data_IF_271662675712
#
_entry.id   IF_271662675712
#
_cell.length_a   1.000
_cell.length_b   1.000
_cell.length_c   1.000
_cell.angle_alpha   90.00
_cell.angle_beta   90.00
_cell.angle_gamma   90.00
#
_symmetry.space_group_name_H-M   'P 1'
#
loop_
_entity.id
_entity.type
_entity.pdbx_description
1 polymer ?
#
# COMPACT_ATOMS: atom_id res chain seq x y z
N UNK A 1 -50.45 -28.92 31.45
CA UNK A 1 -50.07 -28.45 30.56
C UNK A 1 -48.71 -27.94 29.49
N UNK A 2 -49.13 -28.67 28.24
CA UNK A 2 -47.71 -29.22 27.69
C UNK A 2 -47.29 -28.50 26.50
N UNK A 3 -45.73 -28.56 26.27
CA UNK A 3 -45.18 -28.41 25.07
C UNK A 3 -44.55 -26.45 24.98
N UNK A 4 -43.63 -26.62 24.93
CA UNK A 4 -42.30 -27.18 23.52
C UNK A 4 -41.07 -26.52 24.00
N UNK A 5 -40.39 -27.60 23.62
CA UNK A 5 -38.44 -26.57 23.55
C UNK A 5 -38.26 -26.67 21.94
N UNK A 6 -37.87 -25.34 21.60
CA UNK A 6 -37.97 -25.33 20.11
C UNK A 6 -36.05 -24.96 19.74
N UNK A 7 -36.14 -26.08 19.20
CA UNK A 7 -34.40 -26.27 19.12
C UNK A 7 -34.59 -25.98 17.26
N UNK A 8 -33.39 -24.58 17.09
CA UNK A 8 -33.35 -24.45 15.45
C UNK A 8 -32.28 -23.99 14.94
N UNK A 9 -31.44 -25.17 14.67
CA UNK A 9 -29.68 -25.30 14.49
C UNK A 9 -30.25 -23.78 13.20
N UNK A 10 -29.38 -22.76 13.42
CA UNK A 10 -28.97 -21.85 11.92
C UNK A 10 -27.69 -20.52 12.30
N UNK A 11 -26.81 -21.19 12.94
CA UNK A 11 -25.95 -20.35 13.00
C UNK A 11 -24.81 -20.23 11.84
N UNK A 12 -24.55 -21.57 10.79
CA UNK A 12 -23.60 -21.00 9.74
C UNK A 12 -23.71 -20.74 8.26
N UNK A 13 -24.51 -19.97 8.52
CA UNK A 13 -25.00 -18.87 7.18
C UNK A 13 -24.64 -17.67 7.28
N UNK A 14 -24.24 -16.93 8.62
CA UNK A 14 -23.80 -15.68 9.03
C UNK A 14 -22.82 -15.51 8.67
N UNK A 15 -21.60 -16.48 8.99
CA UNK A 15 -20.34 -16.10 8.71
C UNK A 15 -19.82 -15.89 7.66
N UNK A 16 -20.45 -16.56 6.16
CA UNK A 16 -19.98 -16.63 5.01
C UNK A 16 -20.08 -15.07 4.00
N UNK A 17 -20.87 -14.24 4.37
CA UNK A 17 -21.54 -12.73 4.11
C UNK A 17 -20.20 -11.85 4.84
N UNK A 18 -19.91 -12.32 5.79
CA UNK A 18 -18.90 -10.93 6.62
C UNK A 18 -17.78 -11.18 6.04
N UNK A 19 -17.16 -12.19 5.59
CA UNK A 19 -15.88 -12.47 4.66
C UNK A 19 -15.66 -11.82 3.17
N UNK A 20 -16.88 -11.12 2.38
CA UNK A 20 -16.47 -10.51 1.37
C UNK A 20 -16.36 -8.45 1.74
N UNK A 21 -15.66 -8.24 2.84
CA UNK A 21 -15.17 -6.87 2.69
C UNK A 21 -13.47 -7.46 2.35
N UNK A 22 -13.37 -7.71 1.06
CA UNK A 22 -12.53 -7.77 -0.03
C UNK A 22 -11.86 -5.56 0.20
N UNK A 23 -10.95 -5.62 0.92
CA UNK A 23 -10.45 -3.97 0.83
C UNK A 23 -9.93 -3.90 -0.28
N UNK A 24 -10.51 -3.15 -1.30
CA UNK A 24 -10.29 -2.13 -2.33
C UNK A 24 -9.01 -1.49 -1.84
N UNK A 25 -8.11 -1.88 -1.60
CA UNK A 25 -7.13 -1.26 -1.84
C UNK A 25 -6.88 -0.18 -3.21
N UNK A 26 -7.02 0.65 -2.83
CA UNK A 26 -7.20 1.55 -3.69
C UNK A 26 -6.11 2.55 -3.30
N UNK A 27 -5.10 3.14 -4.43
CA UNK A 27 -4.23 4.04 -4.26
C UNK A 27 -5.25 5.08 -3.45
N UNK A 28 -4.45 6.10 -2.79
CA UNK A 28 -5.34 7.13 -2.11
C UNK A 28 -6.01 8.21 -2.89
N UNK A 29 -7.41 7.62 -2.92
CA UNK A 29 -8.76 8.71 -3.45
C UNK A 29 -8.56 9.56 -2.98
N UNK A 30 -8.75 10.63 -3.76
CA UNK A 30 -8.60 12.14 -3.81
C UNK A 30 -10.09 12.31 -2.69
N UNK A 31 -10.20 12.77 -1.26
CA UNK A 31 -10.63 12.21 -0.65
C UNK A 31 -11.88 13.37 -0.41
N UNK A 32 -12.37 14.05 -1.87
CA UNK A 32 -13.77 14.50 -2.10
C UNK A 32 -14.98 14.45 -1.60
N UNK A 33 -15.76 15.32 -1.49
CA UNK A 33 -17.36 15.22 -1.10
C UNK A 33 -17.94 14.97 -2.27
N UNK A 34 -18.80 14.70 -2.52
CA UNK A 34 -19.93 14.81 -3.74
C UNK A 34 -20.73 16.04 -3.36
N UNK A 35 -20.45 16.93 -2.43
CA UNK A 35 -21.23 17.96 -2.56
C UNK A 35 -21.41 18.63 -3.45
N UNK A 36 -22.80 19.38 -4.29
CA UNK A 36 -22.87 20.16 -4.71
C UNK A 36 -22.22 21.62 -5.02
N UNK A 37 -21.84 21.54 -5.99
CA UNK A 37 -20.95 23.34 -6.40
C UNK A 37 -21.35 23.63 -7.54
N UNK A 38 -21.63 25.37 -7.71
CA UNK A 38 -20.91 26.06 -8.73
C UNK A 38 -20.39 27.16 -8.73
N UNK A 39 -19.58 27.56 -10.36
CA UNK A 39 -18.97 28.19 -10.11
C UNK A 39 -18.63 29.06 -11.22
N UNK A 40 -18.09 30.61 -11.10
CA UNK A 40 -18.36 31.36 -12.63
C UNK A 40 -16.82 31.84 -12.42
N UNK A 41 -16.14 31.46 -13.40
CA UNK A 41 -15.16 32.05 -14.01
C UNK A 41 -15.28 33.08 -15.34
N UNK A 42 -14.85 34.02 -14.98
CA UNK A 42 -14.04 35.04 -15.93
C UNK A 42 -12.89 35.51 -16.16
N UNK A 43 -12.26 35.17 -17.05
CA UNK A 43 -10.53 35.12 -17.28
C UNK A 43 -9.77 34.98 -16.13
N UNK A 44 -10.24 34.10 -15.55
CA UNK A 44 -9.92 33.99 -14.09
C UNK A 44 -8.46 32.73 -14.20
N UNK A 45 -7.36 33.25 -13.64
CA UNK A 45 -5.95 31.91 -13.62
C UNK A 45 -6.62 30.94 -13.06
N UNK A 46 -6.05 29.38 -14.27
CA UNK A 46 -6.54 27.95 -14.00
C UNK A 46 -6.14 27.65 -12.61
N UNK A 47 -4.91 28.11 -12.12
CA UNK A 47 -4.16 28.24 -10.80
C UNK A 47 -5.47 28.21 -10.01
N UNK A 48 -5.55 29.80 -9.81
CA UNK A 48 -7.15 30.24 -8.67
C UNK A 48 -8.22 29.42 -9.15
N UNK A 49 -8.50 28.93 -10.16
CA UNK A 49 -9.42 28.20 -9.74
C UNK A 49 -9.31 26.91 -9.11
N UNK A 50 -8.55 26.12 -9.69
CA UNK A 50 -8.06 24.72 -8.98
C UNK A 50 -7.90 25.09 -7.30
N UNK A 51 -6.87 25.96 -6.63
CA UNK A 51 -6.67 26.58 -5.58
C UNK A 51 -8.19 26.61 -4.69
N UNK A 52 -8.76 27.25 -5.18
CA UNK A 52 -10.06 27.48 -4.63
C UNK A 52 -10.91 26.44 -5.13
N UNK A 53 -11.19 25.25 -6.02
CA UNK A 53 -11.78 24.19 -5.96
C UNK A 53 -11.24 23.33 -4.87
N UNK A 54 -9.75 23.28 -4.75
CA UNK A 54 -9.14 22.13 -3.84
C UNK A 54 -9.50 22.48 -1.97
N UNK A 55 -9.45 24.06 -2.12
CA UNK A 55 -10.09 24.30 -0.19
C UNK A 55 -11.10 24.31 -0.53
N UNK A 56 -12.29 24.23 -0.99
CA UNK A 56 -13.68 23.99 -0.50
C UNK A 56 -13.69 22.47 -0.19
N UNK A 57 -12.57 21.81 -0.82
CA UNK A 57 -12.90 20.76 -0.10
C UNK A 57 -11.72 20.23 0.70
N UNK A 58 -11.23 20.88 1.63
CA UNK A 58 -10.20 21.22 2.37
C UNK A 58 -9.34 20.38 2.09
N UNK A 59 -8.76 20.82 0.80
CA UNK A 59 -7.24 19.73 0.31
C UNK A 59 -6.42 21.14 0.27
N UNK A 60 -4.84 20.60 0.58
CA UNK A 60 -4.03 21.41 0.09
C UNK A 60 -3.56 21.03 -1.24
N UNK A 61 -3.37 21.88 -2.09
CA UNK A 61 -2.77 21.92 -2.80
C UNK A 61 -1.38 22.47 -3.24
N UNK A 62 -1.19 21.98 -4.51
CA UNK A 62 0.43 22.63 -5.10
C UNK A 62 0.54 22.37 -6.57
N UNK A 63 0.36 23.75 -7.26
CA UNK A 63 0.41 23.77 -8.84
C UNK A 63 1.35 24.09 -9.39
N UNK A 64 1.87 23.36 -10.56
CA UNK A 64 3.01 23.31 -11.40
C UNK A 64 3.35 25.05 -11.87
N UNK A 65 4.54 25.66 -11.47
CA UNK A 65 4.14 27.54 -12.49
C UNK A 65 4.48 27.19 -13.83
N UNK A 66 4.20 26.41 -14.72
CA UNK A 66 3.67 25.69 -15.87
C UNK A 66 2.31 25.78 -16.42
N UNK A 67 1.45 25.82 -15.67
CA UNK A 67 0.00 26.22 -15.59
C UNK A 67 -0.41 27.86 -15.39
N UNK A 68 -0.29 28.61 -16.60
CA UNK A 68 -0.40 29.86 -16.95
C UNK A 68 -1.61 30.01 -17.77
N UNK A 69 -2.56 28.81 -17.74
CA UNK A 69 -3.54 28.49 -18.59
C UNK A 69 -4.61 30.01 -17.92
N UNK A 70 -5.57 30.60 -18.74
CA UNK A 70 -7.09 31.69 -18.14
C UNK A 70 -7.90 30.66 -18.33
N UNK A 71 -9.30 30.82 -17.86
CA UNK A 71 -9.88 30.38 -17.71
C UNK A 71 -11.54 31.02 -17.87
N UNK A 72 -12.78 30.90 -18.58
CA UNK A 72 -14.09 31.79 -18.66
C UNK A 72 -14.89 30.75 -18.51
N UNK A 73 -15.42 29.87 -17.39
CA UNK A 73 -16.32 28.81 -16.95
C UNK A 73 -16.90 29.29 -16.20
N UNK A 74 -18.66 28.27 -16.64
CA UNK A 74 -19.66 28.13 -15.98
C UNK A 74 -19.95 26.91 -15.67
N UNK A 75 -19.92 26.68 -14.42
CA UNK A 75 -20.44 25.11 -13.66
C UNK A 75 -21.52 25.52 -13.17
N UNK A 76 -22.60 24.98 -13.11
CA UNK A 76 -23.19 24.57 -12.50
C UNK A 76 -24.09 23.66 -11.81
N UNK A 77 -24.49 23.60 -10.44
CA UNK A 77 -24.67 22.05 -10.05
C UNK A 77 -24.14 20.58 -9.87
N UNK A 78 -22.90 20.86 -10.51
CA UNK A 78 -21.73 19.74 -10.27
C UNK A 78 -20.82 19.64 -9.30
N UNK A 79 -20.38 18.22 -8.69
CA UNK A 79 -19.45 18.05 -8.12
C UNK A 79 -17.99 18.50 -7.92
N UNK A 80 -17.41 19.12 -6.98
CA UNK A 80 -15.79 19.83 -7.45
C UNK A 80 -15.34 18.49 -8.09
N UNK A 81 -15.76 17.36 -7.60
CA UNK A 81 -14.62 16.17 -8.39
C UNK A 81 -14.79 16.21 -9.87
N UNK A 82 -15.92 16.18 -10.38
CA UNK A 82 -16.43 16.31 -11.63
C UNK A 82 -16.08 17.67 -12.51
N UNK A 83 -16.24 18.70 -11.83
CA UNK A 83 -15.21 20.00 -12.23
C UNK A 83 -14.24 19.84 -12.52
N UNK A 84 -12.89 19.07 -11.39
CA UNK A 84 -11.93 18.85 -11.35
C UNK A 84 -11.31 17.98 -12.09
N UNK A 85 -12.19 16.94 -12.70
CA UNK A 85 -12.20 15.96 -14.18
C UNK A 85 -11.79 16.46 -15.19
N UNK A 86 -12.50 17.47 -15.19
CA UNK A 86 -12.76 18.05 -16.58
C UNK A 86 -11.89 18.72 -16.79
N UNK A 87 -11.47 20.20 -15.78
CA UNK A 87 -10.49 21.01 -15.69
C UNK A 87 -9.42 20.41 -16.00
N UNK A 88 -8.74 18.88 -15.61
CA UNK A 88 -7.70 18.05 -16.00
C UNK A 88 -7.46 17.97 -17.05
N UNK A 89 -9.01 17.24 -17.83
CA UNK A 89 -8.99 16.77 -18.75
C UNK A 89 -8.74 17.81 -20.27
N UNK A 90 -9.35 19.26 -19.94
CA UNK A 90 -9.14 19.83 -21.24
C UNK A 90 -8.20 20.74 -21.17
N UNK A 91 -7.25 21.18 -20.15
CA UNK A 91 -6.24 21.38 -19.84
C UNK A 91 -5.01 20.52 -19.97
N UNK A 92 -4.83 19.25 -20.46
CA UNK A 92 -3.98 18.58 -20.61
C UNK A 92 -3.20 18.68 -19.01
N UNK A 93 -4.06 18.44 -18.01
CA UNK A 93 -3.45 18.24 -16.45
C UNK A 93 -2.75 16.69 -16.45
N UNK A 94 -1.87 16.57 -15.11
CA UNK A 94 -1.45 15.62 -14.69
C UNK A 94 -1.49 15.78 -13.27
N UNK A 95 -2.18 15.11 -12.27
CA UNK A 95 -2.15 15.38 -10.70
C UNK A 95 -1.87 13.67 -10.30
N UNK A 96 -1.36 14.12 -8.66
CA UNK A 96 -1.07 12.89 -7.85
C UNK A 96 -1.37 13.64 -6.42
N UNK A 97 -2.15 12.78 -5.57
CA UNK A 97 -2.45 13.34 -4.12
C UNK A 97 -0.95 11.76 -3.33
N UNK A 98 -0.74 12.39 -2.42
CA UNK A 98 0.38 11.86 -1.72
C UNK A 98 -0.35 11.22 -0.38
N UNK A 99 -1.84 11.57 -0.37
CA UNK A 99 -2.59 11.60 1.28
C UNK A 99 -2.90 12.72 1.87
N UNK A 100 -1.55 13.71 1.68
CA UNK A 100 -2.43 15.28 1.80
C UNK A 100 -2.26 15.91 1.28
N UNK A 101 -1.44 16.49 0.23
CA UNK A 101 -1.12 17.55 -1.06
C UNK A 101 -1.76 16.87 -2.26
N UNK A 102 -2.59 17.83 -2.95
CA UNK A 102 -2.60 17.58 -4.01
C UNK A 102 -1.68 18.42 -4.48
N UNK A 103 -0.98 17.53 -5.75
CA UNK A 103 -0.18 18.23 -6.72
C UNK A 103 -0.87 18.04 -8.13
N UNK A 104 -0.27 19.39 -8.69
CA UNK A 104 -1.02 19.21 -9.97
C UNK A 104 0.37 19.82 -11.05
N UNK A 105 0.39 19.23 -12.30
CA UNK A 105 1.26 19.42 -13.54
C UNK A 105 0.64 19.52 -14.58
N UNK A 106 1.21 20.24 -15.44
CA UNK A 106 1.23 19.86 -17.00
C UNK A 106 1.68 18.42 -17.44
N UNK A 107 0.73 17.58 -18.28
CA UNK A 107 1.06 16.15 -18.48
C UNK A 107 2.90 16.49 -19.38
N UNK A 108 3.23 17.32 -19.93
CA UNK A 108 4.22 17.19 -20.60
C UNK A 108 5.66 17.60 -19.61
N UNK A 109 5.57 18.14 -18.26
CA UNK A 109 5.72 17.64 -17.34
C UNK A 109 6.29 16.30 -16.71
N UNK A 110 6.14 15.28 -17.25
CA UNK A 110 5.89 13.92 -16.92
C UNK A 110 7.18 13.31 -16.65
N UNK A 111 7.51 12.89 -15.54
CA UNK A 111 9.26 11.78 -15.58
C UNK A 111 8.84 10.77 -15.88
N UNK A 112 10.16 10.16 -16.02
CA UNK A 112 10.42 8.54 -16.28
C UNK A 112 10.69 8.15 -15.22
N UNK A 113 10.88 6.99 -14.52
CA UNK A 113 11.92 6.67 -13.18
C UNK A 113 11.95 4.81 -13.62
N UNK A 114 13.19 4.41 -13.08
CA UNK A 114 13.23 3.03 -12.77
C UNK A 114 13.79 2.81 -11.58
N UNK A 115 13.54 1.47 -10.93
CA UNK A 115 14.13 0.72 -10.31
C UNK A 115 14.57 -0.45 -10.25
N UNK A 116 15.64 -0.90 -9.92
CA UNK A 116 16.13 -1.91 -10.06
C UNK A 116 16.26 -2.62 -8.42
N UNK A 117 15.71 -3.60 -8.17
CA UNK A 117 15.40 -4.60 -6.70
C UNK A 117 16.28 -5.41 -6.31
N UNK A 118 17.05 -5.52 -4.94
CA UNK A 118 18.31 -6.56 -4.90
C UNK A 118 17.14 -7.46 -3.69
N UNK A 119 16.25 -7.19 -3.34
CA UNK A 119 16.16 -8.24 -2.03
C UNK A 119 14.77 -8.71 -1.53
N UNK A 120 13.88 -7.82 -2.83
CA UNK A 120 12.47 -7.72 -2.80
C UNK A 120 12.40 -8.35 -4.35
N UNK A 121 11.20 -8.96 -4.69
CA UNK A 121 10.17 -8.69 -6.12
C UNK A 121 9.92 -7.86 -6.22
N UNK A 122 9.27 -7.57 -7.82
CA UNK A 122 8.87 -6.13 -8.33
C UNK A 122 7.25 -6.34 -7.34
N UNK A 123 6.68 -7.54 -7.79
CA UNK A 123 5.27 -7.43 -6.82
C UNK A 123 5.23 -7.43 -5.94
N UNK A 124 6.12 -7.79 -4.84
CA UNK A 124 6.25 -7.19 -3.50
C UNK A 124 6.17 -6.15 -3.35
N UNK A 125 7.05 -5.02 -4.04
CA UNK A 125 7.49 -3.66 -4.06
C UNK A 125 5.97 -2.86 -4.66
N UNK A 126 5.47 -3.41 -5.38
CA UNK A 126 4.09 -3.05 -6.46
C UNK A 126 3.24 -2.77 -5.08
N UNK A 127 3.13 -4.33 -4.48
CA UNK A 127 2.35 -4.11 -3.57
C UNK A 127 2.60 -3.43 -1.94
N UNK A 128 3.43 -3.22 -1.61
CA UNK A 128 3.53 -2.47 -1.03
C UNK A 128 3.28 -0.75 -0.91
N UNK A 129 3.64 -0.57 -2.14
CA UNK A 129 3.44 1.12 -2.31
C UNK A 129 1.84 0.78 -2.50
N UNK A 130 0.89 -0.25 -3.17
CA UNK A 130 -0.28 0.19 -3.33
C UNK A 130 -1.07 -0.15 -1.85
N UNK A 131 -0.32 -0.58 -0.94
CA UNK A 131 -0.48 -0.50 0.68
C UNK A 131 -0.34 0.88 1.19
N UNK A 132 0.58 1.25 0.67
CA UNK A 132 0.67 2.69 1.09
C UNK A 132 0.29 3.98 0.96
N UNK A 133 -0.43 3.54 0.05
CA UNK A 133 -1.66 4.53 -1.02
C UNK A 133 -0.40 5.23 -2.43
N UNK A 134 0.88 4.75 -2.50
CA UNK A 134 1.58 5.92 -3.11
C UNK A 134 1.33 5.45 -4.86
N UNK A 135 1.00 3.94 -5.16
CA UNK A 135 0.73 3.36 -6.43
C UNK A 135 -0.71 3.74 -6.67
N UNK A 136 -0.80 4.66 -8.02
CA UNK A 136 -2.00 4.45 -8.88
C UNK A 136 -2.18 3.95 -10.05
N UNK A 137 -3.51 3.59 -10.27
CA UNK A 137 -3.68 2.26 -11.48
C UNK A 137 -3.30 3.56 -12.88
N UNK A 138 -3.68 4.80 -12.78
CA UNK A 138 -3.42 6.21 -13.68
C UNK A 138 -2.39 6.54 -14.35
N UNK A 139 -1.65 5.90 -13.57
CA UNK A 139 -0.06 6.21 -14.00
C UNK A 139 0.52 4.58 -14.41
N UNK A 140 2.10 5.45 -15.56
CA UNK A 140 2.25 3.94 -16.01
C UNK A 140 3.21 3.40 -15.22
N UNK A 141 2.89 2.08 -15.26
CA UNK A 141 3.77 0.93 -14.24
C UNK A 141 4.10 -0.21 -14.59
N UNK A 142 5.27 -0.52 -15.32
CA UNK A 142 5.58 -1.86 -15.88
C UNK A 142 6.44 -2.45 -15.19
N UNK A 143 6.85 -4.00 -14.48
CA UNK A 143 7.30 -4.82 -14.18
C UNK A 143 7.69 -6.03 -14.93
N UNK A 144 9.24 -5.72 -14.44
CA UNK A 144 9.90 -6.45 -15.43
C UNK A 144 10.44 -8.11 -14.67
N UNK A 145 10.42 -8.79 -14.43
CA UNK A 145 10.47 -10.45 -13.76
C UNK A 145 12.12 -10.23 -13.98
N UNK A 146 12.76 -10.34 -15.40
CA UNK A 146 13.71 -10.60 -15.81
C UNK A 146 14.82 -10.11 -15.72
N UNK A 147 14.83 -8.78 -15.29
CA UNK A 147 15.72 -8.18 -14.31
C UNK A 147 15.76 -7.45 -13.08
N UNK A 148 14.24 -8.07 -12.54
CA UNK A 148 14.10 -7.47 -11.21
C UNK A 148 13.99 -5.96 -11.05
N UNK A 149 13.76 -5.23 -12.25
CA UNK A 149 13.08 -4.07 -12.68
C UNK A 149 11.52 -3.27 -13.05
N UNK A 150 11.43 -2.14 -12.11
CA UNK A 150 10.49 -1.42 -12.22
C UNK A 150 10.40 0.03 -13.26
N UNK A 151 9.62 -0.11 -13.99
CA UNK A 151 9.94 0.78 -15.03
C UNK A 151 8.28 1.84 -14.77
N UNK A 152 8.16 3.17 -14.68
CA UNK A 152 7.27 3.74 -14.23
C UNK A 152 7.48 5.48 -14.91
N UNK A 153 6.20 5.61 -15.12
CA UNK A 153 6.43 7.60 -15.62
C UNK A 153 4.91 7.79 -14.88
N UNK A 154 4.87 9.30 -14.35
CA UNK A 154 4.23 10.06 -13.85
C UNK A 154 4.80 11.72 -13.34
N UNK A 155 3.87 12.05 -12.87
CA UNK A 155 4.89 13.76 -12.13
C UNK A 155 5.79 13.12 -11.18
N UNK A 156 6.63 14.32 -11.06
CA UNK A 156 7.59 14.76 -10.69
C UNK A 156 7.79 14.26 -9.11
N UNK A 157 6.21 14.38 -8.63
CA UNK A 157 5.98 14.13 -7.05
C UNK A 157 5.96 12.56 -7.19
N UNK A 158 5.03 12.01 -7.67
CA UNK A 158 5.09 10.38 -7.96
C UNK A 158 6.14 9.81 -8.13
N UNK A 159 7.10 10.44 -9.10
CA UNK A 159 8.40 9.64 -9.35
C UNK A 159 9.79 9.58 -8.04
N UNK A 160 9.65 10.80 -7.73
CA UNK A 160 10.44 10.89 -6.75
C UNK A 160 10.14 10.12 -4.91
N UNK A 161 8.91 9.91 -5.32
CA UNK A 161 8.22 9.47 -4.01
C UNK A 161 8.46 7.66 -4.18
N UNK A 162 8.93 7.00 -5.63
CA UNK A 162 9.15 5.84 -5.58
C UNK A 162 9.98 5.36 -5.54
N UNK A 163 11.12 6.32 -5.88
CA UNK A 163 12.35 6.10 -6.13
C UNK A 163 12.80 6.32 -4.56
N UNK A 164 12.37 7.16 -3.48
CA UNK A 164 12.53 7.25 -2.04
C UNK A 164 11.74 5.90 -1.52
N UNK A 165 10.62 5.40 -1.85
CA UNK A 165 10.30 4.36 -1.25
C UNK A 165 11.06 2.79 -1.62
N UNK A 166 11.57 3.26 -2.97
CA UNK A 166 12.27 1.75 -3.26
C UNK A 166 13.97 1.84 -2.28
N UNK A 167 14.38 2.73 -2.15
CA UNK A 167 15.65 3.05 -1.05
C UNK A 167 14.88 2.57 0.25
N UNK A 168 14.07 2.24 1.00
CA UNK A 168 13.68 2.04 2.31
C UNK A 168 13.12 0.71 2.20
N UNK A 169 12.44 0.06 1.34
CA UNK A 169 11.51 -0.79 1.58
C UNK A 169 12.58 -2.05 0.64
N UNK A 170 13.35 -1.73 0.03
CA UNK A 170 14.41 -2.85 -0.43
C UNK A 170 15.61 -2.82 0.33
N UNK A 171 15.21 -3.38 1.41
CA UNK A 171 16.08 -3.72 2.57
C UNK A 171 16.24 -5.19 2.51
N UNK A 172 18.11 -5.56 2.83
CA UNK A 172 18.02 -7.09 2.76
C UNK A 172 17.57 -7.31 4.24
N UNK A 173 16.34 -8.89 3.46
CA UNK A 173 16.11 -9.05 5.12
C UNK A 173 16.74 -9.54 6.01
N UNK A 174 16.20 -9.21 6.82
CA UNK A 174 16.55 -9.00 8.92
C UNK A 174 16.41 -10.95 8.64
N UNK A 175 17.56 -11.58 8.44
CA UNK A 175 16.98 -12.95 9.37
C UNK A 175 16.71 -13.42 10.91
N UNK A 176 15.70 -13.01 11.30
CA UNK A 176 15.48 -13.41 12.66
C UNK A 176 16.22 -14.69 13.26
N UNK A 177 17.05 -14.72 13.94
CA UNK A 177 17.77 -15.86 14.10
C UNK A 177 17.49 -16.41 15.58
N UNK A 178 16.83 -17.84 15.51
CA UNK A 178 16.00 -18.24 16.96
C UNK A 178 16.97 -18.94 17.80
N UNK A 179 18.06 -18.58 18.61
CA UNK A 179 18.33 -19.43 19.13
C UNK A 179 17.31 -20.57 20.44
N UNK A 180 17.48 -21.92 20.06
CA UNK A 180 16.62 -23.21 20.52
C UNK A 180 18.05 -23.55 21.83
N UNK A 181 17.56 -23.77 23.10
CA UNK A 181 18.19 -24.90 23.47
C UNK A 181 17.27 -25.56 24.56
N UNK A 182 18.30 -26.44 25.47
CA UNK A 182 17.58 -27.13 26.25
C UNK A 182 18.06 -27.18 27.96
N UNK A 183 17.89 -26.35 28.59
CA UNK A 183 18.31 -26.01 29.78
C UNK A 183 18.64 -27.46 30.31
N UNK A 184 19.15 -27.42 32.22
CA UNK A 184 19.59 -28.09 33.31
C UNK A 184 18.10 -29.40 33.43
N UNK A 185 16.94 -28.94 33.16
CA UNK A 185 15.87 -29.26 33.58
C UNK A 185 14.84 -30.10 32.62
N UNK A 186 15.52 -29.93 31.15
CA UNK A 186 14.63 -30.08 30.50
C UNK A 186 13.87 -30.02 29.39
N UNK A 187 13.68 -28.28 29.78
CA UNK A 187 12.89 -27.37 29.16
C UNK A 187 13.70 -26.71 28.15
N UNK A 188 12.85 -26.69 26.88
CA UNK A 188 13.45 -25.70 25.99
C UNK A 188 13.02 -24.55 26.18
N UNK A 189 14.07 -23.87 25.58
CA UNK A 189 14.06 -22.05 25.52
C UNK A 189 14.22 -21.52 24.02
N UNK A 190 13.58 -20.92 23.90
CA UNK A 190 13.94 -19.82 22.47
C UNK A 190 14.32 -18.18 23.09
N UNK A 191 15.37 -17.96 22.12
CA UNK A 191 15.32 -16.39 22.18
C UNK A 191 15.32 -16.02 20.82
N UNK A 192 15.60 -14.48 20.78
CA UNK A 192 15.77 -14.04 19.57
C UNK A 192 17.52 -13.15 19.83
N UNK A 193 17.86 -14.03 20.88
CA UNK A 193 18.81 -13.08 21.15
C UNK A 193 20.25 -14.23 21.66
N UNK A 194 21.46 -14.44 21.15
CA UNK A 194 22.56 -14.91 21.54
C UNK A 194 22.42 -15.13 23.08
N UNK A 195 22.29 -15.85 24.27
CA UNK A 195 22.21 -15.93 25.54
C UNK A 195 23.91 -15.53 26.35
N UNK A 196 24.45 -14.89 26.83
CA UNK A 196 25.84 -14.35 27.26
C UNK A 196 26.37 -15.36 28.00
N UNK A 197 25.14 -16.30 28.54
CA UNK A 197 25.71 -17.64 29.52
C UNK A 197 25.45 -19.11 29.45
N UNK A 198 25.99 -19.30 28.01
CA UNK A 198 25.96 -20.57 27.23
C UNK A 198 27.11 -21.47 27.92
N UNK A 199 27.51 -22.42 28.44
CA UNK A 199 28.25 -23.30 29.16
C UNK A 199 27.97 -24.02 28.00
N UNK A 200 29.78 -24.35 27.17
CA UNK A 200 29.69 -25.04 25.33
C UNK A 200 29.31 -26.36 26.11
N UNK A 201 29.35 -27.13 27.08
CA UNK A 201 28.53 -28.62 27.44
C UNK A 201 27.53 -29.06 26.91
N UNK A 202 26.26 -28.39 26.72
CA UNK A 202 24.94 -28.60 26.18
C UNK A 202 24.77 -28.88 24.52
N UNK A 203 24.10 -29.08 23.99
CA UNK A 203 23.70 -29.00 22.84
C UNK A 203 23.09 -27.62 22.37
N UNK A 204 23.76 -26.39 21.14
CA UNK A 204 23.04 -25.49 21.17
C UNK A 204 22.21 -25.43 19.58
N UNK A 205 21.21 -25.69 19.50
CA UNK A 205 20.87 -25.81 18.14
C UNK A 205 20.57 -24.23 17.56
N UNK A 206 21.24 -23.86 16.18
CA UNK A 206 20.55 -22.48 15.75
C UNK A 206 19.72 -22.66 14.54
N UNK A 207 18.84 -21.70 14.61
CA UNK A 207 17.48 -21.98 13.82
C UNK A 207 17.33 -20.62 13.13
N UNK A 208 17.62 -20.84 12.13
CA UNK A 208 17.41 -19.77 10.96
C UNK A 208 15.85 -19.63 10.77
N UNK A 209 15.03 -18.90 11.51
CA UNK A 209 13.60 -18.82 10.93
C UNK A 209 13.89 -17.98 9.79
N UNK A 210 13.50 -18.55 8.20
CA UNK A 210 12.75 -16.81 7.67
C UNK A 210 11.59 -16.79 7.61
N UNK A 211 11.76 -15.24 7.48
CA UNK A 211 10.12 -15.13 7.64
C UNK A 211 9.25 -14.51 6.89
N UNK A 212 9.51 -15.64 5.45
CA UNK A 212 8.89 -15.60 4.22
C UNK A 212 7.92 -16.98 4.27
N UNK A 213 7.79 -17.52 5.02
CA UNK A 213 7.14 -18.70 4.87
C UNK A 213 5.37 -18.27 5.50
N UNK A 214 4.99 -17.73 5.05
CA UNK A 214 3.42 -17.65 4.83
C UNK A 214 2.71 -18.68 5.34
N UNK A 215 2.16 -18.88 6.58
CA UNK A 215 1.15 -20.01 7.56
C UNK A 215 0.34 -20.30 6.78
N UNK A 216 0.21 -21.65 5.85
CA UNK A 216 -0.84 -22.45 5.27
C UNK A 216 -0.34 -23.97 5.43
N UNK A 217 -0.51 -24.34 6.20
CA UNK A 217 -0.59 -26.03 6.80
C UNK A 217 0.52 -26.89 6.29
N UNK A 218 1.16 -27.59 7.37
CA UNK A 218 1.79 -28.72 6.73
C UNK A 218 3.66 -28.77 5.76
N UNK A 219 3.98 -27.92 7.41
CA UNK A 219 5.87 -27.94 7.51
C UNK A 219 6.02 -29.16 7.76
N UNK A 220 7.27 -29.55 6.85
CA UNK A 220 8.54 -30.40 7.21
C UNK A 220 8.47 -30.68 8.90
N UNK A 221 8.98 -29.49 9.53
CA UNK A 221 9.58 -29.45 10.81
C UNK A 221 8.26 -30.46 11.51
N UNK A 222 6.84 -30.73 11.19
CA UNK A 222 5.91 -31.41 11.72
C UNK A 222 6.09 -32.59 11.77
N UNK A 223 6.25 -32.85 10.62
CA UNK A 223 6.74 -34.34 10.19
C UNK A 223 7.82 -34.75 10.92
N UNK A 224 8.73 -34.25 10.82
CA UNK A 224 10.15 -34.68 11.12
C UNK A 224 10.15 -34.86 13.50
N UNK A 225 9.25 -34.24 13.99
CA UNK A 225 8.73 -33.86 15.10
C UNK A 225 8.50 -35.48 15.60
N UNK A 226 6.97 -35.66 14.98
CA UNK A 226 6.40 -36.84 14.78
C UNK A 226 7.32 -38.21 14.67
N UNK A 227 8.40 -37.91 13.83
CA UNK A 227 8.91 -39.47 13.59
C UNK A 227 10.36 -39.50 14.36
N UNK A 228 10.42 -38.56 15.30
CA UNK A 228 11.89 -38.79 16.23
C UNK A 228 11.18 -38.72 17.48
N UNK A 229 9.70 -38.65 18.08
CA UNK A 229 9.08 -38.61 19.29
C UNK A 229 8.15 -40.20 19.50
N UNK A 230 8.12 -40.58 18.58
CA UNK A 230 7.33 -41.84 18.55
C UNK A 230 7.87 -43.41 18.94
N UNK A 231 8.98 -43.04 19.93
CA UNK A 231 9.69 -44.63 20.42
C UNK A 231 9.56 -43.67 22.35
#
# INVERSE_FOLDING_TARGET
MKLRVINLKTTSSIIIILMLLSSHLSAAQLPWSNKIYSHFSDQEPLSTLLETLAASQNTQVTISKKIDDVVSVHFKKKTAKNIFKELVKAHGLIWYYDGGVLYISKRDETQTGSVNLKYHTTKEFAQSLRQLGILDDHFYWVESEHDNTVYFKGPERFVSTVLKMSKILDKKPTKSRIYKWIDKNGVPNFSSKMPERFNKSKSLDVIDVDRDVSVVGNTSIERRWKANNLK
#
